data_IF_511806579865
#
_entry.id   IF_511806579865
#
_cell.length_a   1.000
_cell.length_b   1.000
_cell.length_c   1.000
_cell.angle_alpha   90.00
_cell.angle_beta   90.00
_cell.angle_gamma   90.00
#
_symmetry.space_group_name_H-M   'P 1'
#
loop_
_entity.id
_entity.type
_entity.pdbx_description
1 polymer ?
#
# COMPACT_ATOMS: atom_id res chain seq x y z
N UNK A 1 -16.11 -16.56 6.70
CA UNK A 1 -15.23 -17.32 7.68
C UNK A 1 -14.71 -16.35 8.59
N UNK A 2 -14.24 -16.58 9.72
CA UNK A 2 -14.31 -15.72 11.09
C UNK A 2 -12.81 -15.89 11.29
N UNK A 3 -11.90 -15.21 10.55
CA UNK A 3 -9.94 -15.02 10.80
C UNK A 3 -9.71 -14.63 11.85
N UNK A 4 -10.74 -13.85 12.88
CA UNK A 4 -10.61 -13.60 14.21
C UNK A 4 -9.76 -12.02 14.21
N UNK A 5 -9.65 -11.46 13.23
CA UNK A 5 -9.14 -10.08 12.42
C UNK A 5 -9.70 -8.90 12.84
N UNK A 6 -11.08 -8.90 13.31
CA UNK A 6 -12.15 -7.89 13.32
C UNK A 6 -11.11 -6.84 14.08
N UNK A 7 -10.99 -5.56 13.94
CA UNK A 7 -10.97 -4.40 15.19
C UNK A 7 -9.25 -4.94 14.87
N UNK A 8 -8.87 -5.31 14.01
CA UNK A 8 -7.35 -5.18 13.99
C UNK A 8 -7.05 -3.53 12.76
N UNK A 9 -5.92 -3.74 12.60
CA UNK A 9 -5.30 -2.11 12.17
C UNK A 9 -3.98 -2.94 10.57
N UNK A 10 -4.63 -2.22 9.56
CA UNK A 10 -3.31 -2.79 8.76
C UNK A 10 -2.96 -1.74 7.98
N UNK A 11 -1.62 -1.65 7.50
CA UNK A 11 -1.14 -0.93 6.56
C UNK A 11 -1.00 -1.51 5.03
N UNK A 12 -1.51 -0.99 4.20
CA UNK A 12 -0.95 -1.37 2.60
C UNK A 12 -0.67 -0.58 1.94
N UNK A 13 1.01 -0.89 1.71
CA UNK A 13 1.59 -0.12 0.51
C UNK A 13 0.98 -0.47 -0.75
N UNK A 14 1.38 0.36 -1.98
CA UNK A 14 0.38 0.48 -2.83
C UNK A 14 -1.16 -0.24 -3.30
N UNK A 15 -2.39 0.11 -2.23
CA UNK A 15 -3.26 -0.29 -2.33
C UNK A 15 -4.19 0.14 -3.39
N UNK A 16 -3.84 0.76 -3.95
CA UNK A 16 -5.07 1.59 -4.67
C UNK A 16 -5.30 1.26 -6.19
N UNK A 17 -4.65 0.27 -6.37
CA UNK A 17 -5.01 -0.94 -7.46
C UNK A 17 -4.42 -1.95 -7.32
N UNK A 18 -5.24 -2.96 -8.48
CA UNK A 18 -4.45 -4.50 -8.34
C UNK A 18 -4.17 -5.17 -7.38
N UNK A 19 -3.03 -6.13 -6.58
CA UNK A 19 -3.47 -6.96 -5.38
C UNK A 19 -3.82 -6.26 -4.37
N UNK A 20 -2.58 -5.49 -4.59
CA UNK A 20 -3.10 -4.43 -3.23
C UNK A 20 -4.77 -3.65 -2.70
N UNK A 21 -5.09 -3.12 -4.17
CA UNK A 21 -6.54 -2.92 -3.57
C UNK A 21 -7.55 -4.24 -3.48
N UNK A 22 -7.31 -5.33 -4.02
CA UNK A 22 -7.87 -6.50 -3.64
C UNK A 22 -7.56 -7.21 -2.23
N UNK A 23 -6.21 -6.84 -1.42
CA UNK A 23 -6.17 -7.75 -0.47
C UNK A 23 -7.08 -6.46 0.89
N UNK A 24 -6.65 -4.82 0.06
CA UNK A 24 -7.50 -3.83 1.48
C UNK A 24 -9.24 -4.33 1.70
N UNK A 25 -9.18 -4.51 0.21
CA UNK A 25 -11.03 -5.20 0.21
C UNK A 25 -11.51 -6.08 0.99
N UNK A 26 -10.59 -7.03 0.99
CA UNK A 26 -10.37 -8.58 1.69
C UNK A 26 -10.76 -8.52 2.79
N UNK A 27 -9.71 -7.64 3.74
CA UNK A 27 -9.58 -6.89 4.83
C UNK A 27 -10.53 -6.46 5.59
N UNK A 28 -10.76 -5.49 4.86
CA UNK A 28 -11.65 -4.56 5.24
C UNK A 28 -13.35 -5.53 5.65
N UNK A 29 -13.54 -6.11 4.58
CA UNK A 29 -14.39 -7.33 4.26
C UNK A 29 -14.79 -8.19 5.93
N UNK A 30 -13.27 -8.04 6.62
CA UNK A 30 -13.63 -8.88 7.91
C UNK A 30 -13.07 -7.82 8.63
N UNK A 31 -13.27 -6.57 8.94
CA UNK A 31 -13.78 -5.80 10.03
C UNK A 31 -12.42 -5.13 10.39
N UNK A 32 -10.94 -5.26 9.45
CA UNK A 32 -9.54 -4.72 9.95
C UNK A 32 -9.68 -3.06 8.82
N UNK A 33 -9.34 -1.82 10.16
CA UNK A 33 -9.23 -0.70 9.78
C UNK A 33 -7.94 -0.51 8.71
N UNK A 34 -8.23 0.52 7.96
CA UNK A 34 -6.86 0.58 6.87
C UNK A 34 -6.48 2.04 6.50
N UNK A 35 -5.03 1.68 6.52
CA UNK A 35 -4.47 2.87 6.36
C UNK A 35 -3.52 2.03 4.55
N UNK A 36 -3.55 2.89 3.95
CA UNK A 36 -3.28 2.34 2.32
C UNK A 36 -2.60 4.22 2.07
N UNK A 37 -1.19 3.34 1.27
CA UNK A 37 -0.12 4.19 0.55
C UNK A 37 -0.10 4.40 -0.48
N UNK A 38 -0.19 4.84 -1.28
CA UNK A 38 0.22 5.22 -2.96
C UNK A 38 0.25 6.53 -3.08
N UNK A 39 1.25 6.88 -4.40
CA UNK A 39 1.62 8.16 -5.04
C UNK A 39 0.61 8.75 -5.82
N UNK A 40 -0.44 8.05 -6.41
CA UNK A 40 -1.48 8.54 -7.41
C UNK A 40 -2.78 9.22 -5.79
N UNK A 41 -2.78 10.54 -5.84
CA UNK A 41 -3.96 10.97 -4.89
C UNK A 41 -5.59 10.55 -4.86
N UNK A 42 -5.79 11.10 -6.83
CA UNK A 42 -7.34 10.59 -6.89
C UNK A 42 -7.67 9.36 -6.77
N UNK A 43 -6.54 8.13 -7.54
CA UNK A 43 -6.84 7.15 -7.49
C UNK A 43 -7.27 6.64 -5.97
N UNK A 44 -6.25 6.53 -4.93
CA UNK A 44 -6.33 6.37 -3.75
C UNK A 44 -7.38 6.75 -3.06
N UNK A 45 -7.76 8.03 -3.03
CA UNK A 45 -9.55 8.45 -2.69
C UNK A 45 -10.39 7.86 -2.92
N UNK A 46 -10.57 7.49 -4.39
CA UNK A 46 -11.45 7.11 -5.03
C UNK A 46 -11.41 5.25 -4.46
N UNK A 47 -10.47 4.97 -3.93
CA UNK A 47 -10.13 3.35 -3.22
C UNK A 47 -11.05 3.36 -2.05
N UNK A 48 -10.20 4.35 -1.23
CA UNK A 48 -10.60 4.42 0.02
C UNK A 48 -12.40 5.19 0.32
N UNK A 49 -12.37 5.27 -0.78
CA UNK A 49 -14.00 5.84 -0.82
C UNK A 49 -15.08 4.76 -0.59
N UNK A 50 -14.82 4.01 -2.35
CA UNK A 50 -15.59 2.56 -2.45
C UNK A 50 -15.40 1.70 -1.14
N UNK A 51 -14.26 1.84 -0.36
CA UNK A 51 -14.19 0.75 0.61
C UNK A 51 -15.10 0.99 1.87
N UNK A 52 -14.82 2.59 1.93
CA UNK A 52 -15.97 2.78 3.28
C UNK A 52 -16.87 2.52 2.88
N UNK A 53 -17.49 2.91 1.39
CA UNK A 53 -19.26 2.61 1.15
C UNK A 53 -19.55 0.82 1.19
N UNK A 54 -18.50 0.22 1.21
CA UNK A 54 -18.77 -1.14 1.06
C UNK A 54 -18.80 -1.72 2.20
N UNK A 55 -18.05 -1.33 3.31
CA UNK A 55 -17.80 -2.29 4.17
C UNK A 55 -18.42 -1.61 5.85
N UNK A 56 -17.73 -0.12 5.71
CA UNK A 56 -17.84 0.79 6.67
C UNK A 56 -17.18 0.65 7.61
N UNK A 57 -15.69 0.36 7.54
CA UNK A 57 -14.36 0.56 8.49
C UNK A 57 -13.65 1.69 8.31
N UNK A 58 -12.68 1.73 9.13
CA UNK A 58 -11.99 3.39 8.77
C UNK A 58 -10.86 2.76 7.68
N UNK A 59 -10.97 4.14 7.02
CA UNK A 59 -9.88 3.56 5.64
C UNK A 59 -9.40 4.94 5.75
N UNK A 60 -7.62 5.55 5.83
CA UNK A 60 -7.14 6.57 5.81
C UNK A 60 -6.35 6.21 4.72
N UNK A 61 -6.05 7.35 3.77
CA UNK A 61 -5.46 7.54 2.20
C UNK A 61 -3.96 7.91 2.72
N UNK A 62 -2.76 7.44 2.18
CA UNK A 62 -1.44 8.31 2.48
C UNK A 62 -1.46 8.46 1.10
N UNK A 63 -1.57 9.69 0.27
CA UNK A 63 -0.70 10.27 -0.94
C UNK A 63 0.71 10.33 -0.76
N UNK A 64 1.71 9.23 -1.02
CA UNK A 64 3.02 9.24 -0.56
C UNK A 64 3.78 8.38 -1.02
N UNK A 65 5.13 8.76 -1.26
CA UNK A 65 6.02 7.25 -1.84
C UNK A 65 6.28 6.53 -0.28
N UNK A 66 6.26 5.29 0.13
CA UNK A 66 6.80 4.71 0.96
C UNK A 66 8.34 4.29 0.96
N UNK A 67 8.95 4.61 -0.44
CA UNK A 67 10.42 4.30 -0.53
C UNK A 67 11.00 5.29 -0.14
N UNK A 68 10.66 6.65 0.37
CA UNK A 68 11.21 7.85 0.95
C UNK A 68 11.26 7.24 2.08
N UNK A 69 11.98 8.30 3.39
CA UNK A 69 11.79 8.47 4.80
C UNK A 69 10.66 9.15 5.14
N UNK A 70 10.37 10.66 4.39
CA UNK A 70 9.30 10.60 4.39
C UNK A 70 7.51 10.66 4.45
N UNK A 71 8.09 9.56 3.48
CA UNK A 71 6.82 8.85 3.08
C UNK A 71 6.90 7.69 4.59
N UNK A 72 7.12 7.15 4.43
CA UNK A 72 7.37 6.09 5.90
C UNK A 72 6.70 6.86 7.15
N UNK A 73 7.57 7.61 7.33
CA UNK A 73 6.99 8.94 8.71
C UNK A 73 5.39 9.06 8.86
N UNK A 74 5.08 9.66 7.18
CA UNK A 74 3.57 9.45 7.04
C UNK A 74 3.06 8.35 7.48
N UNK A 75 3.42 7.43 6.82
CA UNK A 75 2.26 6.43 7.05
C UNK A 75 2.34 5.85 8.37
N UNK A 76 3.23 5.69 9.21
CA UNK A 76 3.84 5.70 10.50
C UNK A 76 2.50 6.18 11.32
N UNK A 77 3.04 7.73 11.50
CA UNK A 77 1.72 8.79 11.67
C UNK A 77 0.40 8.37 12.01
N UNK A 78 -0.12 7.85 10.49
CA UNK A 78 -0.95 7.85 10.34
C UNK A 78 -1.93 6.19 11.13
N UNK A 79 -0.76 5.44 11.57
CA UNK A 79 -1.14 4.07 12.08
C UNK A 79 0.30 3.61 12.77
N UNK A 80 0.37 3.89 14.11
CA UNK A 80 1.75 3.69 14.68
C UNK A 80 1.94 2.26 15.24
N UNK A 81 0.75 1.42 15.48
CA UNK A 81 0.48 0.07 15.78
C UNK A 81 -0.06 -0.61 15.09
N UNK A 82 0.49 -0.83 13.38
CA UNK A 82 0.21 -1.97 12.66
C UNK A 82 0.01 -3.03 13.66
N UNK A 83 -1.47 -4.00 12.79
CA UNK A 83 -1.14 -5.52 13.05
C UNK A 83 -0.55 -6.41 12.01
N UNK A 84 -0.96 -5.85 11.00
CA UNK A 84 -1.26 -6.36 9.71
C UNK A 84 -0.21 -5.21 8.47
N UNK A 85 0.53 -6.08 7.84
CA UNK A 85 1.78 -5.02 7.03
C UNK A 85 1.23 -5.95 6.00
N UNK A 86 0.99 -4.99 4.29
CA UNK A 86 0.84 -5.48 3.02
C UNK A 86 2.05 -4.58 2.44
N UNK A 87 2.32 -5.06 1.92
CA UNK A 87 3.58 -4.63 0.31
C UNK A 87 3.34 -4.99 -0.76
N UNK A 88 2.59 -4.57 -1.61
CA UNK A 88 2.63 -4.94 -2.78
C UNK A 88 2.80 -4.17 -3.81
N UNK A 89 3.65 -3.25 -3.69
CA UNK A 89 4.41 -1.92 -4.74
C UNK A 89 5.56 -2.92 -5.63
N UNK A 90 5.09 -2.53 -6.74
CA UNK A 90 6.20 -2.60 -7.91
C UNK A 90 6.53 -1.23 -8.61
N UNK A 91 8.09 -1.14 -9.01
CA UNK A 91 8.70 0.01 -9.53
C UNK A 91 8.29 0.14 -11.11
N UNK A 92 7.92 1.06 -11.55
CA UNK A 92 7.44 1.55 -12.86
C UNK A 92 8.41 0.45 -13.81
N UNK A 93 8.00 -0.54 -14.83
CA UNK A 93 8.61 -0.86 -15.88
C UNK A 93 9.13 0.01 -16.72
N UNK A 94 10.42 -0.59 -16.97
CA UNK A 94 10.97 1.23 -17.86
C UNK A 94 11.47 0.03 -18.94
N UNK A 95 11.72 -0.86 -19.10
CA UNK A 95 11.59 -1.60 -20.68
C UNK A 95 12.09 -3.39 -20.20
N UNK A 96 11.51 -4.22 -21.00
CA UNK A 96 11.31 -5.47 -21.07
C UNK A 96 12.68 -6.18 -21.31
N UNK A 97 13.77 -5.31 -21.95
CA UNK A 97 14.65 -6.06 -22.42
C UNK A 97 15.92 -5.31 -21.40
N UNK A 98 16.43 -6.10 -20.84
CA UNK A 98 17.23 -6.23 -19.46
C UNK A 98 18.63 -5.89 -20.13
N UNK A 99 19.19 -5.58 -21.51
CA UNK A 99 20.17 -5.28 -21.80
C UNK A 99 20.56 -3.91 -21.77
N UNK A 100 18.93 -3.13 -21.83
CA UNK A 100 18.81 -1.62 -21.93
C UNK A 100 18.41 -1.06 -20.50
N UNK A 101 18.34 -1.90 -19.58
CA UNK A 101 18.09 -1.30 -18.13
C UNK A 101 19.93 -0.54 -17.57
N UNK A 102 19.55 0.56 -17.28
CA UNK A 102 20.05 1.63 -16.64
C UNK A 102 20.64 1.02 -14.88
N UNK A 103 22.00 1.15 -14.69
CA UNK A 103 21.98 0.71 -13.25
C UNK A 103 21.01 1.59 -12.37
N UNK A 104 20.89 2.85 -12.46
CA UNK A 104 19.95 3.76 -11.66
C UNK A 104 18.47 2.73 -12.22
N UNK A 105 17.98 2.38 -12.63
CA UNK A 105 16.73 1.30 -13.05
C UNK A 105 17.04 0.23 -12.13
N UNK A 106 18.49 -0.59 -12.00
CA UNK A 106 18.18 -1.32 -11.30
C UNK A 106 18.41 -1.27 -9.52
N UNK A 107 19.18 -0.32 -9.16
CA UNK A 107 18.78 0.94 -7.88
C UNK A 107 17.38 1.29 -7.45
N UNK A 108 16.31 1.89 -9.02
CA UNK A 108 15.54 2.05 -7.99
C UNK A 108 14.02 0.67 -7.86
N UNK A 109 14.68 -0.32 -8.63
CA UNK A 109 13.32 -1.06 -8.20
C UNK A 109 14.32 -1.90 -6.70
N UNK A 110 15.54 -2.20 -6.79
CA UNK A 110 15.97 -2.52 -5.33
C UNK A 110 15.53 -2.02 -4.55
N UNK A 111 15.29 -0.91 -4.65
CA UNK A 111 14.92 0.32 -3.46
C UNK A 111 13.40 0.36 -3.27
N UNK A 112 12.77 0.16 -4.36
CA UNK A 112 11.15 0.03 -4.30
C UNK A 112 10.82 -1.43 -3.75
N UNK A 113 11.26 -2.43 -4.23
CA UNK A 113 10.94 -3.61 -4.24
C UNK A 113 11.82 -4.53 -2.93
N UNK A 114 12.97 -4.14 -2.50
CA UNK A 114 13.28 -5.15 -1.71
C UNK A 114 13.42 -4.16 -0.39
N UNK A 115 14.47 -3.04 -0.70
CA UNK A 115 14.92 -2.26 0.34
C UNK A 115 14.06 -1.47 1.10
N UNK A 116 12.98 -0.99 0.47
CA UNK A 116 11.91 -0.21 0.94
C UNK A 116 10.63 -1.50 2.09
N UNK A 117 10.66 -2.43 2.08
CA UNK A 117 9.40 -3.30 2.38
C UNK A 117 10.26 -3.66 3.63
N UNK A 118 11.62 -3.88 4.22
CA UNK A 118 12.79 -4.02 4.71
C UNK A 118 13.14 -2.67 6.27
#
# INVERSE_FOLDING_TARGET
MDLGIRGKKAIINGGSAGMGKGSAIALAREGVDLVISSRGKDRLENTCEEIRKETGVKVIGVATDHSTDEGREKIINACPDPDILVGTCTPPMTTPDYEKISPDDWRKTLEVSLLSPV
#
